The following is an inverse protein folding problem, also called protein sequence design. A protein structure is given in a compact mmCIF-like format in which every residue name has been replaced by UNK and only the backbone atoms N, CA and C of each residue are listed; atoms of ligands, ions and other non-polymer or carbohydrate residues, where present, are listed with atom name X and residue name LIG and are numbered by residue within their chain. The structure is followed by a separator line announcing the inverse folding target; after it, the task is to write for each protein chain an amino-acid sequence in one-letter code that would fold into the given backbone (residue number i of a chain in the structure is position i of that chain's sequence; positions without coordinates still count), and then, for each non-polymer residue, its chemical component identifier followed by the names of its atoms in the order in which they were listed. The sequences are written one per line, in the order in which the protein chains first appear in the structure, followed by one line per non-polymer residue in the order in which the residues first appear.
data_IF_401371363023
#
_entry.id   IF_401371363023
#
_cell.length_a   1.000
_cell.length_b   1.000
_cell.length_c   1.000
_cell.angle_alpha   90.00
_cell.angle_beta   90.00
_cell.angle_gamma   90.00
#
_symmetry.space_group_name_H-M   'P 1'
#
loop_
_entity.id
_entity.type
_entity.pdbx_description
1 polymer ?
#
# COMPACT_ATOMS: atom_id res chain seq x y z
N UNK A 1 -16.37 -4.73 -0.64
CA UNK A 1 -16.73 -6.03 -1.42
C UNK A 1 -15.53 -7.45 -0.90
N UNK A 2 -16.69 -8.36 -0.03
CA UNK A 2 -16.54 -9.58 0.33
C UNK A 2 -16.00 -10.16 -0.39
N UNK A 3 -14.68 -10.67 -1.04
CA UNK A 3 -14.12 -11.69 -2.14
C UNK A 3 -14.60 -12.69 -1.37
N UNK A 4 -15.14 -13.97 -1.71
CA UNK A 4 -15.07 -15.17 -1.26
C UNK A 4 -13.95 -16.26 -1.70
N UNK A 5 -13.32 -16.72 -0.51
CA UNK A 5 -12.26 -17.63 -0.40
C UNK A 5 -12.91 -19.02 -0.47
N UNK A 6 -12.36 -19.97 -1.03
CA UNK A 6 -12.75 -21.26 -0.86
C UNK A 6 -11.68 -22.41 0.14
N UNK A 7 -12.58 -22.33 1.54
CA UNK A 7 -11.73 -22.95 2.24
C UNK A 7 -11.28 -24.58 2.15
N UNK A 8 -11.60 -24.76 1.30
CA UNK A 8 -11.64 -26.40 0.97
C UNK A 8 -10.62 -26.68 -0.45
N UNK A 9 -10.84 -25.59 -1.36
CA UNK A 9 -10.52 -26.01 -3.07
C UNK A 9 -8.86 -26.00 -3.22
N UNK A 10 -7.74 -25.46 -2.26
CA UNK A 10 -6.62 -26.14 -2.81
C UNK A 10 -6.13 -27.58 -1.96
N UNK A 11 -6.16 -28.39 -2.98
CA UNK A 11 -5.96 -30.24 -2.91
C UNK A 11 -4.55 -30.06 -3.64
N UNK A 12 -4.71 -29.85 -4.42
CA UNK A 12 -3.05 -29.96 -5.12
C UNK A 12 -1.96 -28.71 -5.81
N UNK A 13 -0.79 -29.18 -6.24
CA UNK A 13 -0.19 -27.53 -6.33
C UNK A 13 -0.66 -26.86 -7.60
N UNK A 14 -1.22 -27.82 -8.52
CA UNK A 14 -1.67 -27.44 -9.69
C UNK A 14 -3.65 -26.39 -9.58
N UNK A 15 -3.87 -26.80 -8.69
CA UNK A 15 -4.89 -25.63 -8.10
C UNK A 15 -4.44 -24.26 -7.20
N UNK A 16 -3.24 -24.64 -6.57
CA UNK A 16 -3.11 -23.63 -5.63
C UNK A 16 -2.54 -22.82 -6.90
N UNK A 17 -1.28 -23.25 -7.72
CA UNK A 17 -0.97 -22.37 -9.07
C UNK A 17 -1.87 -21.51 -10.03
N UNK A 18 -3.32 -22.17 -10.00
CA UNK A 18 -4.56 -21.68 -10.70
C UNK A 18 -5.13 -20.29 -9.94
N UNK A 19 -4.86 -21.16 -8.53
CA UNK A 19 -6.07 -19.43 -7.71
C UNK A 19 -4.73 -18.57 -7.75
N UNK A 20 -3.55 -18.63 -7.49
CA UNK A 20 -2.46 -17.72 -7.34
C UNK A 20 -2.96 -16.69 -8.99
N UNK A 21 -2.71 -17.63 -9.62
CA UNK A 21 -3.00 -16.89 -11.38
C UNK A 21 -3.79 -16.18 -11.16
N UNK A 22 -5.04 -16.49 -10.99
CA UNK A 22 -6.31 -15.72 -11.01
C UNK A 22 -6.15 -14.53 -10.25
N UNK A 23 -5.92 -14.50 -8.90
CA UNK A 23 -5.34 -13.26 -8.14
C UNK A 23 -4.49 -12.40 -8.65
N UNK A 24 -3.60 -12.93 -9.54
CA UNK A 24 -2.35 -11.81 -10.08
C UNK A 24 -3.18 -11.03 -11.09
N UNK A 25 -4.02 -11.76 -11.91
CA UNK A 25 -4.76 -11.03 -13.03
C UNK A 25 -5.93 -10.15 -12.25
N UNK A 26 -5.75 -10.33 -10.58
CA UNK A 26 -7.12 -9.29 -10.44
C UNK A 26 -6.67 -8.28 -9.89
N UNK A 27 -5.32 -8.73 -9.31
CA UNK A 27 -3.85 -7.44 -8.46
C UNK A 27 -3.87 -6.56 -10.24
N UNK A 28 -3.38 -7.23 -11.28
CA UNK A 28 -3.22 -6.10 -12.00
C UNK A 28 -4.17 -5.63 -12.75
N UNK A 29 -5.01 -5.75 -12.31
CA UNK A 29 -6.59 -4.88 -12.67
C UNK A 29 -6.57 -3.48 -11.53
N UNK A 30 -6.53 -4.04 -10.41
CA UNK A 30 -6.72 -2.77 -9.29
C UNK A 30 -4.96 -1.60 -9.20
N UNK A 31 -4.03 -2.13 -9.34
CA UNK A 31 -3.00 -1.97 -9.88
C UNK A 31 -2.99 -0.77 -11.21
N UNK A 32 -3.39 -0.95 -12.02
CA UNK A 32 -4.06 -0.33 -13.09
C UNK A 32 -4.63 0.63 -12.52
N UNK A 33 -6.17 0.70 -12.03
CA UNK A 33 -7.32 1.43 -11.54
C UNK A 33 -6.34 2.12 -10.21
N UNK A 34 -5.76 1.86 -9.43
CA UNK A 34 -4.64 2.69 -8.55
C UNK A 34 -3.94 3.34 -9.21
N UNK A 35 -2.82 3.18 -10.40
CA UNK A 35 -2.27 4.20 -10.98
C UNK A 35 -3.28 5.35 -11.47
N UNK A 36 -4.13 5.11 -12.13
CA UNK A 36 -5.12 6.47 -12.66
C UNK A 36 -5.55 6.77 -11.53
N UNK A 37 -5.82 6.66 -10.54
CA UNK A 37 -6.43 7.41 -9.32
C UNK A 37 -5.34 8.38 -8.71
N UNK A 38 -4.01 7.51 -8.11
CA UNK A 38 -2.75 8.65 -8.21
C UNK A 38 -2.15 9.70 -9.17
N UNK A 39 -2.35 9.11 -10.44
CA UNK A 39 -2.59 10.17 -10.95
C UNK A 39 -3.82 11.59 -11.17
N UNK A 40 -4.56 11.48 -10.82
CA UNK A 40 -6.29 12.02 -10.97
C UNK A 40 -5.89 12.50 -9.31
N UNK A 41 -5.37 12.11 -8.63
CA UNK A 41 -5.25 13.19 -7.26
C UNK A 41 -4.10 13.53 -7.18
N UNK A 42 -2.94 13.19 -8.00
CA UNK A 42 -1.87 14.31 -8.34
C UNK A 42 -2.02 15.22 -8.53
N UNK A 43 -3.26 15.47 -9.69
CA UNK A 43 -3.65 16.26 -10.57
C UNK A 43 -4.20 17.92 -9.57
N UNK A 44 -5.38 16.92 -8.79
CA UNK A 44 -6.16 17.74 -8.07
C UNK A 44 -5.15 17.91 -6.95
N UNK A 45 -3.86 17.85 -6.34
CA UNK A 45 -3.08 18.44 -5.64
C UNK A 45 -2.40 19.87 -6.33
N UNK A 46 -1.95 19.81 -7.29
CA UNK A 46 -1.07 20.40 -7.76
C UNK A 46 -2.32 21.44 -8.25
N UNK A 47 -3.27 21.56 -8.53
CA UNK A 47 -4.47 22.52 -8.89
C UNK A 47 -4.94 23.05 -7.50
N UNK A 48 -4.87 22.42 -6.32
CA UNK A 48 -5.09 23.07 -5.15
C UNK A 48 -4.14 23.90 -4.85
N UNK A 49 -3.10 23.52 -4.73
CA UNK A 49 -1.19 24.60 -4.81
C UNK A 49 -1.18 25.45 -5.37
N UNK A 50 -1.71 25.19 -6.93
CA UNK A 50 -2.09 26.66 -7.53
C UNK A 50 -2.80 27.74 -7.27
N UNK A 51 -4.02 27.05 -7.11
CA UNK A 51 -4.80 27.94 -6.12
C UNK A 51 -4.20 28.77 -4.70
N UNK A 52 -3.85 28.21 -4.40
CA UNK A 52 -3.76 28.93 -2.82
C UNK A 52 -2.40 29.78 -3.37
N UNK A 53 -1.44 29.55 -3.94
CA UNK A 53 -0.22 30.13 -4.61
C UNK A 53 -0.88 31.51 -5.14
N UNK A 54 -1.73 31.58 -5.94
CA UNK A 54 -2.29 32.57 -6.68
C UNK A 54 -3.12 33.37 -5.70
N UNK A 55 -3.93 32.49 -4.66
CA UNK A 55 -4.74 33.43 -3.59
C UNK A 55 -3.96 33.53 -2.75
N UNK A 56 -2.92 33.66 -2.09
CA UNK A 56 -1.85 34.09 -0.90
C UNK A 56 -0.73 33.93 -1.10
N UNK A 57 -0.48 34.87 -2.09
CA UNK A 57 0.80 35.04 -2.34
C UNK A 57 1.98 35.52 -1.40
N UNK A 58 1.67 36.09 -0.47
CA UNK A 58 2.31 36.60 0.75
C UNK A 58 2.62 35.72 2.01
N UNK A 59 1.76 34.48 2.18
CA UNK A 59 1.98 33.15 2.79
C UNK A 59 2.23 32.01 2.15
N UNK A 60 3.10 32.06 0.91
CA UNK A 60 3.83 30.89 -0.01
C UNK A 60 4.89 29.98 1.10
N UNK A 61 5.25 30.98 1.64
CA UNK A 61 6.32 30.02 3.06
C UNK A 61 5.37 29.15 4.07
N UNK A 62 4.66 29.74 4.63
CA UNK A 62 3.82 29.00 5.66
C UNK A 62 3.07 27.93 4.74
N UNK A 63 2.57 27.67 3.35
CA UNK A 63 1.97 26.98 2.52
C UNK A 63 3.18 26.04 2.34
N UNK A 64 3.68 26.13 1.91
CA UNK A 64 4.92 25.17 1.44
C UNK A 64 5.63 24.12 2.71
N UNK A 65 5.68 25.23 3.50
CA UNK A 65 6.07 24.44 5.18
C UNK A 65 4.90 23.38 5.53
N UNK A 66 3.64 23.58 6.06
CA UNK A 66 2.81 22.93 6.01
C UNK A 66 1.93 21.77 5.13
N UNK A 67 2.47 22.06 4.14
CA UNK A 67 1.93 20.81 2.95
C UNK A 67 3.45 19.75 3.12
N UNK A 68 4.60 20.47 3.08
CA UNK A 68 5.61 19.37 3.42
C UNK A 68 5.05 18.78 5.05
N UNK A 69 4.98 19.31 5.81
CA UNK A 69 4.74 18.97 6.84
C UNK A 69 3.89 17.38 6.46
N UNK A 70 2.76 18.14 6.87
CA UNK A 70 1.37 17.63 6.46
C UNK A 70 1.41 15.99 5.61
N UNK A 71 2.39 16.40 4.43
CA UNK A 71 2.68 15.15 3.54
C UNK A 71 3.49 14.35 3.73
N UNK A 72 4.77 14.60 5.67
CA UNK A 72 5.49 13.47 6.04
C UNK A 72 4.65 12.97 7.00
N UNK A 73 3.75 13.35 7.45
CA UNK A 73 2.68 12.97 8.67
C UNK A 73 2.16 11.71 8.06
N UNK A 74 0.94 12.15 6.99
CA UNK A 74 0.34 11.17 6.26
C UNK A 74 1.87 9.91 5.61
N UNK A 75 2.49 10.30 5.28
CA UNK A 75 3.27 9.19 4.80
C UNK A 75 3.75 8.55 5.67
N UNK A 76 3.67 8.63 7.14
CA UNK A 76 4.38 7.94 8.32
C UNK A 76 2.99 7.20 8.51
N UNK A 77 2.03 7.54 8.75
CA UNK A 77 0.56 6.86 8.72
C UNK A 77 0.50 5.87 8.04
N UNK A 78 0.55 6.12 6.95
CA UNK A 78 0.50 5.20 5.66
C UNK A 78 1.17 4.32 5.86
N UNK A 79 2.55 4.36 6.25
CA UNK A 79 3.78 3.31 6.46
C UNK A 79 3.17 2.21 7.51
N UNK A 80 2.37 2.48 8.02
CA UNK A 80 2.14 1.60 9.26
C UNK A 80 0.66 0.88 8.42
N UNK A 81 -0.33 1.34 7.84
CA UNK A 81 -1.35 1.28 7.25
C UNK A 81 -1.03 0.18 6.20
N UNK A 82 0.37 0.24 5.84
CA UNK A 82 1.00 -0.78 4.95
C UNK A 82 1.15 -1.86 5.47
N UNK A 83 1.79 -1.85 6.61
CA UNK A 83 2.01 -2.68 7.69
C UNK A 83 1.26 -4.20 7.64
N UNK A 84 -0.55 -3.14 8.40
CA UNK A 84 -1.37 -3.85 9.27
C UNK A 84 -1.93 -5.30 8.28
N UNK A 85 -2.11 -4.24 6.98
CA UNK A 85 -2.80 -4.42 5.40
C UNK A 85 -1.55 -6.10 5.14
N UNK A 86 -0.80 -5.50 4.94
CA UNK A 86 0.31 -6.73 4.49
C UNK A 86 0.56 -8.06 5.36
N UNK A 87 0.31 -7.68 6.48
CA UNK A 87 0.45 -8.96 7.92
C UNK A 87 -0.56 -9.45 7.74
N UNK A 88 -2.37 -8.92 7.77
CA UNK A 88 -3.10 -9.83 7.42
C UNK A 88 -3.21 -10.07 6.19
N UNK A 89 -3.01 -9.56 4.93
CA UNK A 89 -2.42 -10.51 3.82
C UNK A 89 -1.49 -12.11 3.90
N UNK A 90 -0.35 -11.54 4.85
CA UNK A 90 0.34 -13.06 4.96
C UNK A 90 -0.01 -13.92 5.74
N UNK A 91 -1.02 -13.49 6.82
CA UNK A 91 -1.68 -14.62 7.42
C UNK A 91 -2.63 -15.34 6.99
N UNK A 92 -3.62 -14.22 5.85
CA UNK A 92 -4.43 -15.07 4.80
C UNK A 92 -3.42 -16.21 4.09
N UNK A 93 -2.52 -15.86 3.24
CA UNK A 93 -2.20 -16.65 2.73
C UNK A 93 -0.96 -18.15 3.61
N UNK A 94 -0.76 -17.66 4.76
CA UNK A 94 -0.45 -19.27 5.66
C UNK A 94 -1.66 -20.11 5.58
N UNK A 95 -2.64 -19.25 6.01
CA UNK A 95 -3.86 -20.16 6.09
C UNK A 95 -4.46 -20.64 5.06
N UNK A 96 -4.57 -20.32 3.60
CA UNK A 96 -5.20 -20.64 2.84
C UNK A 96 -4.27 -21.83 1.80
N UNK A 97 -2.86 -21.45 2.14
CA UNK A 97 -2.27 -22.32 1.48
C UNK A 97 -0.88 -23.37 2.60
N UNK A 98 -1.54 -23.74 3.63
CA UNK A 98 -1.38 -24.53 4.95
C UNK A 98 -0.77 -25.65 4.71
N UNK A 99 -1.04 -26.17 3.37
CA UNK A 99 -0.45 -27.97 3.65
C UNK A 99 1.14 -27.36 2.69
N UNK A 100 1.51 -26.43 2.28
CA UNK A 100 2.50 -25.76 1.37
C UNK A 100 3.77 -26.29 2.39
N UNK A 101 5.02 -26.52 2.81
CA UNK A 101 6.35 -26.26 3.43
C UNK A 101 6.62 -24.76 3.86
N UNK A 102 6.81 -24.49 5.12
CA UNK A 102 7.23 -22.78 5.56
C UNK A 102 7.91 -22.22 4.36
N UNK A 103 9.23 -23.26 3.94
CA UNK A 103 10.00 -22.68 2.82
C UNK A 103 9.39 -21.62 1.94
N UNK A 104 8.43 -22.23 1.55
CA UNK A 104 7.89 -21.60 0.17
C UNK A 104 7.39 -20.18 0.70
N UNK A 105 6.98 -19.86 2.10
CA UNK A 105 6.97 -18.30 2.62
C UNK A 105 8.05 -17.42 2.67
N UNK A 106 9.15 -18.04 2.78
CA UNK A 106 10.52 -17.61 3.38
C UNK A 106 10.48 -16.32 3.10
N UNK A 107 10.42 -15.70 1.97
CA UNK A 107 10.94 -14.61 1.71
C UNK A 107 9.46 -13.73 2.00
N UNK A 108 8.11 -13.72 1.91
CA UNK A 108 7.26 -13.16 2.31
C UNK A 108 7.50 -12.88 3.45
N UNK A 109 8.03 -13.88 4.53
CA UNK A 109 8.36 -13.81 6.12
C UNK A 109 9.51 -12.50 6.09
N UNK A 110 10.50 -12.27 5.40
CA UNK A 110 11.53 -11.70 5.54
C UNK A 110 11.33 -10.61 5.05
N UNK A 111 9.95 -10.11 4.20
CA UNK A 111 9.76 -8.60 3.86
C UNK A 111 9.03 -8.12 4.43
N UNK A 112 7.83 -8.78 5.08
CA UNK A 112 7.36 -8.71 6.59
C UNK A 112 7.93 -8.27 7.63
N UNK A 113 8.70 -8.57 7.60
CA UNK A 113 9.90 -8.21 9.25
C UNK A 113 10.27 -6.85 8.61
N UNK A 114 10.68 -6.64 7.68
CA UNK A 114 11.28 -5.21 6.85
C UNK A 114 10.02 -4.32 6.98
N UNK A 115 8.88 -4.17 7.05
CA UNK A 115 7.72 -3.60 6.90
C UNK A 115 7.62 -3.53 8.20
N UNK A 116 7.35 -4.33 9.31
CA UNK A 116 7.29 -4.25 10.82
C UNK A 116 8.45 -3.09 11.21
N UNK A 117 9.78 -3.18 10.67
CA UNK A 117 10.50 -2.34 11.28
C UNK A 117 10.47 -1.21 10.46
N UNK A 118 10.05 -1.00 9.66
CA UNK A 118 9.91 0.67 9.19
C UNK A 118 8.74 0.66 9.88
N UNK A 119 7.92 -0.08 9.86
CA UNK A 119 6.49 1.07 10.45
C UNK A 119 6.72 1.34 12.16
N UNK A 120 7.21 0.15 12.69
CA UNK A 120 7.51 0.43 14.29
C UNK A 120 9.07 1.69 14.23
N UNK A 121 9.44 2.00 13.19
CA UNK A 121 10.10 3.40 12.87
C UNK A 121 9.28 4.61 12.75
N UNK A 122 8.20 4.37 12.09
CA UNK A 122 7.62 5.81 11.75
C UNK A 122 6.29 5.55 12.89
N UNK A 123 5.76 4.86 13.66
CA UNK A 123 5.15 4.92 14.64
C UNK A 123 5.51 5.99 15.73
N UNK A 124 6.74 5.59 15.84
CA UNK A 124 7.95 6.73 16.80
C UNK A 124 8.04 8.08 16.48
N UNK A 125 7.71 8.41 14.72
CA UNK A 125 7.48 9.54 14.45
C UNK A 125 6.67 10.35 14.59
N UNK A 126 5.63 9.95 14.16
CA UNK A 126 3.94 10.01 14.29
C UNK A 126 3.53 10.98 15.66
N UNK A 127 3.88 10.08 16.45
CA UNK A 127 3.44 10.48 18.16
C UNK A 127 3.60 12.29 18.58
N UNK A 128 4.97 12.45 17.71
CA UNK A 128 5.17 13.74 17.83
C UNK A 128 5.66 14.75 16.68
N UNK A 129 4.19 14.70 15.71
CA UNK A 129 4.33 15.50 14.82
C UNK A 129 2.86 16.47 14.92
N UNK A 130 3.68 17.51 15.29
CA UNK A 130 2.65 18.99 14.48
C UNK A 130 2.90 19.46 14.24
N UNK A 131 2.43 19.96 13.17
CA UNK A 131 2.34 20.77 11.50
C UNK A 131 1.59 22.00 12.06
N UNK A 132 2.46 23.15 12.13
CA UNK A 132 1.86 24.37 12.18
C UNK A 132 0.62 25.21 11.31
N UNK A 133 -0.16 25.37 10.95
CA UNK A 133 -1.62 26.34 10.48
C UNK A 133 -0.99 26.95 10.09
N UNK A 134 -1.35 27.54 8.47
CA UNK A 134 -1.15 28.83 8.71
C UNK A 134 -1.63 29.96 8.61
N UNK A 135 -1.72 30.73 9.53
CA UNK A 135 -2.76 31.59 10.39
C UNK A 135 -3.41 32.21 9.22
N UNK A 136 -2.80 33.13 8.16
CA UNK A 136 -3.18 34.42 7.35
C UNK A 136 -3.89 33.75 6.47
N UNK A 137 -4.84 32.47 6.35
CA UNK A 137 -5.14 31.90 4.79
C UNK A 137 -6.66 31.58 5.64
N UNK A 138 -7.96 31.40 4.35
CA UNK A 138 -9.06 30.75 4.52
C UNK A 138 -9.18 29.12 5.13
N UNK A 139 -9.88 28.95 6.63
CA UNK A 139 -9.76 27.72 6.83
C UNK A 139 -10.16 26.53 5.85
N UNK A 140 -11.02 27.02 4.76
CA UNK A 140 -11.97 26.49 3.74
C UNK A 140 -10.32 25.91 3.17
N UNK A 141 -9.34 26.42 2.56
CA UNK A 141 -8.84 25.94 1.98
C UNK A 141 -7.39 25.37 2.38
N UNK A 142 -7.37 25.57 3.20
CA UNK A 142 -6.41 24.67 4.61
C UNK A 142 -6.91 23.27 4.51
N UNK A 143 -8.23 23.51 4.76
CA UNK A 143 -9.07 21.84 4.49
C UNK A 143 -9.19 21.11 3.16
N UNK A 144 -9.05 22.00 1.97
CA UNK A 144 -8.98 21.69 0.89
C UNK A 144 -7.99 21.24 0.40
N UNK A 145 -6.31 22.07 0.79
CA UNK A 145 -5.51 21.03 0.73
C UNK A 145 -5.17 19.89 1.69
N UNK A 146 -5.47 19.92 2.81
CA UNK A 146 -5.47 18.44 3.64
C UNK A 146 -6.27 17.49 3.16
N UNK A 147 -6.99 17.91 2.55
CA UNK A 147 -7.89 16.61 1.89
C UNK A 147 -7.35 15.94 0.50
N UNK A 148 -6.45 16.87 0.00
CA UNK A 148 -5.91 16.79 -1.48
C UNK A 148 -4.77 16.14 -0.67
N UNK A 149 -4.27 16.60 -0.21
CA UNK A 149 -2.77 15.61 0.01
C UNK A 149 -3.31 13.96 1.13
N UNK A 150 -4.25 14.06 1.55
CA UNK A 150 -4.50 12.70 2.20
C UNK A 150 -4.93 11.70 0.93
N UNK A 151 -5.65 12.36 -0.13
CA UNK A 151 -6.44 11.52 -1.33
C UNK A 151 -5.12 11.05 -2.17
N UNK A 152 -4.24 12.02 -2.28
CA UNK A 152 -2.86 11.71 -2.89
C UNK A 152 -2.08 10.68 -2.33
N UNK A 153 -1.79 10.50 -1.00
CA UNK A 153 -1.35 10.06 -0.16
C UNK A 153 -1.86 8.33 -0.14
N UNK A 154 -3.16 8.64 -0.21
CA UNK A 154 -3.94 7.37 0.13
C UNK A 154 -3.89 6.52 -1.02
N UNK A 155 -4.07 7.41 -2.19
CA UNK A 155 -3.82 6.47 -3.77
C UNK A 155 -2.35 5.95 -3.85
N UNK A 156 -1.39 6.61 -3.20
CA UNK A 156 -0.01 6.14 -3.08
C UNK A 156 -0.15 4.72 -2.30
N UNK A 157 -0.50 4.47 -1.21
CA UNK A 157 -0.54 3.71 -0.52
C UNK A 157 -1.40 2.41 -0.95
N UNK A 158 -2.46 3.02 -1.21
CA UNK A 158 -3.42 1.30 -1.91
C UNK A 158 -2.41 1.07 -3.55
N UNK A 159 -1.79 1.66 -4.26
CA UNK A 159 -0.72 1.51 -5.50
C UNK A 159 0.02 0.34 -4.55
N UNK A 160 1.17 0.81 -3.63
CA UNK A 160 1.88 -0.01 -2.85
C UNK A 160 1.37 -1.29 -2.34
N UNK A 161 0.04 -1.40 -1.53
CA UNK A 161 0.08 -2.52 -1.23
C UNK A 161 -0.69 -3.38 -2.01
N UNK A 162 -1.54 -3.27 -3.49
CA UNK A 162 -1.65 -4.04 -4.37
C UNK A 162 -0.48 -5.13 -5.05
N UNK A 163 0.63 -3.81 -5.21
CA UNK A 163 1.63 -4.18 -5.92
C UNK A 163 2.66 -4.73 -4.84
N UNK A 164 2.67 -4.98 -3.93
CA UNK A 164 3.32 -5.94 -2.85
C UNK A 164 2.73 -7.00 -2.92
N UNK A 165 0.69 -7.20 -2.79
CA UNK A 165 0.51 -8.25 -2.69
C UNK A 165 0.89 -9.33 -3.80
N UNK A 166 0.46 -8.61 -5.17
CA UNK A 166 0.94 -8.99 -6.43
C UNK A 166 2.54 -9.77 -6.83
N UNK A 167 3.39 -8.71 -5.77
CA UNK A 167 5.04 -9.74 -5.52
C UNK A 167 4.78 -10.80 -4.61
N UNK A 168 4.32 -10.68 -3.93
CA UNK A 168 3.89 -11.82 -3.08
C UNK A 168 3.40 -13.13 -3.68
N UNK A 169 2.73 -12.84 -4.37
CA UNK A 169 1.15 -14.21 -5.32
C UNK A 169 2.87 -14.69 -6.47
N UNK A 170 3.43 -13.63 -7.09
CA UNK A 170 4.53 -13.82 -7.79
C UNK A 170 5.93 -14.70 -7.22
N UNK A 171 6.07 -14.64 -6.30
CA UNK A 171 7.07 -15.28 -5.47
C UNK A 171 6.59 -16.57 -4.87
N UNK A 172 4.96 -16.85 -4.21
CA UNK A 172 4.60 -17.84 -3.86
C UNK A 172 4.71 -18.55 -5.05
N UNK A 173 4.04 -18.32 -6.63
CA UNK A 173 3.91 -19.17 -7.53
C UNK A 173 5.25 -19.74 -8.33
N UNK A 174 6.03 -19.09 -8.03
CA UNK A 174 7.49 -19.37 -8.51
C UNK A 174 8.26 -20.72 -7.88
N UNK A 175 7.22 -20.47 -6.30
CA UNK A 175 8.26 -21.27 -5.00
C UNK A 175 7.61 -22.42 -5.63
N UNK A 176 6.05 -22.35 -5.67
CA UNK A 176 4.72 -23.90 -6.02
C UNK A 176 5.45 -24.23 -6.86
N UNK A 177 5.82 -23.46 -8.38
CA UNK A 177 5.92 -24.31 -9.49
C UNK A 177 7.59 -25.40 -9.55
N UNK A 178 8.70 -24.75 -9.13
CA UNK A 178 9.66 -25.26 -8.06
C UNK A 178 9.50 -26.65 -7.73
N UNK A 179 8.66 -26.72 -6.51
CA UNK A 179 8.16 -27.76 -6.06
C UNK A 179 7.51 -29.08 -6.78
N UNK A 180 6.53 -28.55 -7.90
CA UNK A 180 6.13 -29.62 -8.97
C UNK A 180 7.90 -30.12 -9.86
N UNK A 181 8.16 -29.30 -10.36
CA UNK A 181 9.31 -29.69 -11.20
C UNK A 181 10.41 -30.84 -10.34
N UNK A 182 10.99 -30.77 -9.34
CA UNK A 182 11.91 -31.62 -8.42
C UNK A 182 11.10 -32.95 -7.76
N UNK A 183 9.63 -32.94 -7.99
CA UNK A 183 8.77 -34.25 -7.75
C UNK A 183 8.88 -34.84 -8.85
N UNK A 184 8.75 -34.44 -10.36
CA UNK A 184 8.67 -35.24 -11.60
C UNK A 184 10.08 -34.93 -11.91
N UNK A 185 11.21 -35.29 -11.30
CA UNK A 185 12.89 -35.58 -11.88
C UNK A 185 13.03 -36.81 -10.86
N UNK A 186 12.40 -37.28 -9.81
CA UNK A 186 12.75 -38.00 -9.57
C UNK A 186 11.44 -40.05 -9.56
#
# INVERSE_FOLDING_TARGET
MYYFWCDSCINTNDDAIANIKEKITELEVSINESKQNLTSAHQQLAEVVDEMRFAYPEELGNINEYEYCYKQFQASVNAIKLYEIMESFKERLRRDYRKFPEEVFEKIMKHSKKLKQRSDLKQSEVENVTCDKPENINEKDVINLENSITNYQSASVYLNIFSTQNNYLIDLKKKLENLVKKHSEE
#
